data_IF_688605873240
#
_entry.id   IF_688605873240
#
_cell.length_a   1.000
_cell.length_b   1.000
_cell.length_c   1.000
_cell.angle_alpha   90.00
_cell.angle_beta   90.00
_cell.angle_gamma   90.00
#
_symmetry.space_group_name_H-M   'P 1'
#
loop_
_entity.id
_entity.type
_entity.pdbx_description
1 polymer ?
#
# COMPACT_ATOMS: atom_id res chain seq x y z
N UNK A 1 -73.44 -40.58 8.50
CA UNK A 1 -73.24 -40.12 8.09
C UNK A 1 -72.17 -38.91 8.83
N UNK A 2 -70.85 -39.52 8.44
CA UNK A 2 -69.26 -38.77 8.41
C UNK A 2 -68.79 -37.62 7.95
N UNK A 3 -68.91 -36.76 8.72
CA UNK A 3 -67.70 -35.42 7.16
C UNK A 3 -66.74 -35.25 7.46
N UNK A 4 -65.66 -35.78 6.89
CA UNK A 4 -64.44 -35.13 7.30
C UNK A 4 -63.87 -34.24 6.85
N UNK A 5 -63.36 -33.39 8.05
CA UNK A 5 -62.67 -31.99 7.33
C UNK A 5 -61.25 -31.98 7.47
N UNK A 6 -60.87 -32.28 6.17
CA UNK A 6 -59.06 -32.14 6.06
C UNK A 6 -58.71 -30.93 6.06
N UNK A 7 -57.78 -30.93 7.21
CA UNK A 7 -57.17 -29.22 7.22
C UNK A 7 -55.94 -28.93 6.55
N UNK A 8 -55.95 -28.49 5.64
CA UNK A 8 -54.77 -27.70 4.51
C UNK A 8 -53.82 -27.36 5.24
N UNK A 9 -52.94 -27.03 5.62
CA UNK A 9 -51.63 -26.92 6.62
C UNK A 9 -50.86 -26.12 5.58
N UNK A 10 -50.97 -24.66 5.26
CA UNK A 10 -50.21 -24.11 4.31
C UNK A 10 -49.01 -23.63 4.79
N UNK A 11 -47.70 -24.12 5.06
CA UNK A 11 -46.60 -23.76 4.55
C UNK A 11 -46.20 -22.80 4.38
N UNK A 12 -46.27 -21.52 4.91
CA UNK A 12 -45.46 -20.35 4.49
C UNK A 12 -43.97 -20.49 4.45
N UNK A 13 -43.43 -20.87 3.33
CA UNK A 13 -41.86 -20.76 3.14
C UNK A 13 -41.90 -19.04 3.15
N UNK A 14 -41.38 -18.82 4.72
CA UNK A 14 -40.77 -17.40 4.65
C UNK A 14 -39.16 -17.48 4.24
N UNK A 15 -39.08 -16.95 2.89
CA UNK A 15 -37.85 -16.62 2.11
C UNK A 15 -37.29 -15.41 2.71
N UNK A 16 -36.23 -16.38 3.43
CA UNK A 16 -35.06 -14.94 4.20
C UNK A 16 -34.47 -14.80 2.60
N UNK A 17 -34.89 -13.26 2.76
CA UNK A 17 -34.19 -12.47 1.27
C UNK A 17 -33.08 -12.37 1.66
N UNK A 18 -32.16 -13.18 1.00
CA UNK A 18 -30.23 -12.83 1.47
C UNK A 18 -30.59 -11.24 1.12
N UNK A 19 -29.92 -11.01 2.20
CA UNK A 19 -29.12 -8.90 2.04
C UNK A 19 -28.42 -8.78 1.06
N UNK A 20 -28.31 -8.73 0.13
CA UNK A 20 -27.48 -7.92 -0.72
C UNK A 20 -26.12 -7.34 -0.42
N UNK A 21 -25.65 -7.93 0.29
CA UNK A 21 -24.23 -7.31 0.87
C UNK A 21 -24.13 -6.00 0.22
N UNK A 22 -23.98 -4.79 0.52
CA UNK A 22 -23.50 -3.57 -0.62
C UNK A 22 -22.28 -3.68 -0.87
N UNK A 23 -21.78 -3.98 -2.21
CA UNK A 23 -20.08 -3.62 -2.41
C UNK A 23 -19.83 -2.87 -2.05
N UNK A 24 -18.00 -3.06 -1.57
CA UNK A 24 -17.65 -2.10 -1.54
C UNK A 24 -16.35 -1.65 -2.69
N UNK A 25 -16.07 -0.56 -3.42
CA UNK A 25 -15.21 -0.16 -4.31
C UNK A 25 -14.00 0.00 -3.64
N UNK A 26 -12.81 -0.55 -4.24
CA UNK A 26 -11.58 -0.42 -3.04
C UNK A 26 -10.24 0.31 -4.03
N UNK A 27 -10.00 1.35 -4.25
CA UNK A 27 -9.01 1.63 -5.04
C UNK A 27 -7.20 1.87 -4.68
N UNK A 28 -6.59 1.09 -5.14
CA UNK A 28 -5.12 1.04 -5.08
C UNK A 28 -4.30 2.01 -5.54
N UNK A 29 -3.85 3.24 -5.23
CA UNK A 29 -3.58 4.14 -5.60
C UNK A 29 -1.62 3.87 -6.16
N UNK A 30 -1.18 4.38 -6.97
CA UNK A 30 0.27 4.32 -6.99
C UNK A 30 0.73 5.63 -7.41
N UNK A 31 1.95 5.59 -8.01
CA UNK A 31 2.88 6.90 -8.86
C UNK A 31 3.86 5.82 -9.82
N UNK A 32 3.74 4.54 -9.58
CA UNK A 32 4.68 3.99 -10.75
C UNK A 32 3.72 3.05 -11.32
N UNK A 33 4.56 2.49 -12.26
CA UNK A 33 3.92 1.48 -13.46
C UNK A 33 4.81 0.41 -13.90
N UNK A 34 4.58 -0.89 -14.24
CA UNK A 34 5.34 -1.93 -14.73
C UNK A 34 6.63 -2.35 -13.63
N UNK A 35 6.27 -2.14 -12.53
CA UNK A 35 7.17 -2.43 -11.39
C UNK A 35 6.80 -3.65 -10.04
N UNK A 36 7.32 -3.42 -8.99
CA UNK A 36 7.15 -4.30 -7.74
C UNK A 36 5.81 -3.84 -7.27
N UNK A 37 5.47 -2.67 -7.24
CA UNK A 37 4.15 -2.17 -6.76
C UNK A 37 2.63 -2.56 -7.41
N UNK A 38 3.09 -2.41 -8.92
CA UNK A 38 2.11 -2.25 -9.92
C UNK A 38 1.77 -3.94 -9.66
N UNK A 39 2.74 -4.94 -9.97
CA UNK A 39 2.74 -6.28 -9.60
C UNK A 39 2.29 -7.09 -8.35
N UNK A 40 2.37 -6.21 -7.30
CA UNK A 40 1.69 -6.11 -5.96
C UNK A 40 0.60 -6.33 -5.96
N UNK A 41 -0.11 -4.43 -6.35
CA UNK A 41 -1.61 -4.15 -6.58
C UNK A 41 -2.58 -4.94 -7.19
N UNK A 42 -2.03 -5.54 -8.78
CA UNK A 42 -2.53 -6.68 -9.45
C UNK A 42 -2.50 -7.89 -8.52
N UNK A 43 -1.99 -8.81 -8.01
CA UNK A 43 -2.08 -9.81 -7.17
C UNK A 43 -3.04 -9.28 -5.78
N UNK A 44 -2.90 -8.36 -4.94
CA UNK A 44 -3.85 -8.06 -3.86
C UNK A 44 -5.02 -8.26 -4.61
N UNK A 45 -5.63 -7.02 -6.04
CA UNK A 45 -6.60 -7.22 -6.47
C UNK A 45 -7.23 -8.48 -6.60
N UNK A 46 -6.37 -9.30 -7.34
CA UNK A 46 -6.93 -10.91 -7.15
C UNK A 46 -7.73 -11.48 -5.94
N UNK A 47 -6.44 -11.40 -4.47
CA UNK A 47 -7.20 -11.69 -3.64
C UNK A 47 -7.98 -11.06 -2.77
N UNK A 48 -7.91 -10.29 -2.87
CA UNK A 48 -9.59 -9.26 -2.03
C UNK A 48 -10.32 -9.50 -2.58
N UNK A 49 -10.55 -9.92 -4.20
CA UNK A 49 -11.84 -9.92 -4.91
C UNK A 49 -12.24 -10.97 -4.50
N UNK A 50 -11.31 -12.51 -3.97
CA UNK A 50 -11.85 -14.07 -4.24
C UNK A 50 -12.06 -14.26 -2.92
N UNK A 51 -11.19 -13.42 -2.08
CA UNK A 51 -11.16 -13.72 -0.48
C UNK A 51 -12.61 -12.99 0.04
N UNK A 52 -13.24 -12.04 -0.41
CA UNK A 52 -14.54 -11.23 0.03
C UNK A 52 -15.76 -11.65 -1.05
N UNK A 53 -15.41 -12.89 -1.74
CA UNK A 53 -16.53 -13.25 -2.56
C UNK A 53 -16.96 -12.35 -3.78
N UNK A 54 -16.20 -11.47 -3.97
CA UNK A 54 -16.45 -10.77 -5.11
C UNK A 54 -17.42 -9.04 -4.47
N UNK A 55 -17.53 -8.84 -2.72
CA UNK A 55 -17.92 -8.03 -1.96
C UNK A 55 -17.34 -7.17 -2.07
N UNK A 56 -15.54 -7.07 -2.66
CA UNK A 56 -15.38 -6.09 -2.55
C UNK A 56 -14.80 -6.04 -4.14
N UNK A 57 -14.72 -4.84 -4.82
CA UNK A 57 -14.13 -4.96 -6.02
C UNK A 57 -12.96 -3.37 -5.94
N UNK A 58 -11.85 -4.13 -6.16
CA UNK A 58 -10.50 -3.58 -6.62
C UNK A 58 -10.30 -3.10 -7.78
N UNK A 59 -10.28 -1.21 -7.97
CA UNK A 59 -8.73 -0.88 -8.71
C UNK A 59 -8.23 -0.32 -9.07
N UNK A 60 -7.21 -0.40 -9.68
CA UNK A 60 -5.64 -0.65 -9.39
C UNK A 60 -5.41 0.88 -10.73
N UNK A 61 -4.79 1.48 -10.14
CA UNK A 61 -4.75 2.92 -10.96
C UNK A 61 -3.22 3.38 -10.36
N UNK A 62 -2.20 3.17 -11.95
CA UNK A 62 -1.10 3.16 -11.37
C UNK A 62 -0.51 4.69 -12.40
N UNK A 63 0.76 5.01 -12.61
CA UNK A 63 1.63 5.89 -12.78
C UNK A 63 0.20 7.15 -12.52
N UNK A 64 0.00 7.67 -11.42
CA UNK A 64 -0.38 8.43 -10.45
C UNK A 64 -1.42 8.91 -10.94
N UNK A 65 -2.55 8.18 -11.44
CA UNK A 65 -4.32 8.59 -11.83
C UNK A 65 -4.91 9.19 -11.21
N UNK A 66 -4.45 8.84 -9.57
CA UNK A 66 -5.37 9.61 -8.80
C UNK A 66 -5.09 10.57 -8.00
N UNK A 67 -3.69 11.21 -9.21
CA UNK A 67 -3.06 12.38 -8.71
C UNK A 67 -1.62 12.46 -7.90
N UNK A 68 -0.72 12.82 -7.45
CA UNK A 68 0.59 13.08 -7.62
C UNK A 68 0.21 13.16 -5.52
N UNK A 69 1.99 12.47 -5.17
CA UNK A 69 1.62 11.60 -3.86
C UNK A 69 1.06 12.41 -2.96
N UNK A 70 1.13 13.96 -2.69
CA UNK A 70 0.47 14.56 -1.82
C UNK A 70 -0.57 14.51 -1.59
N UNK A 71 -1.41 14.86 -3.13
CA UNK A 71 -2.70 14.42 -3.32
C UNK A 71 -3.53 13.05 -2.67
N UNK A 72 -2.69 12.38 -2.98
CA UNK A 72 -3.58 10.45 -3.06
C UNK A 72 -2.98 10.26 -1.17
N UNK A 73 -1.91 10.95 -0.41
CA UNK A 73 -1.64 10.73 1.12
C UNK A 73 -2.89 11.57 1.92
N UNK A 74 -3.58 12.87 1.18
CA UNK A 74 -4.37 13.03 1.53
C UNK A 74 -5.31 13.03 1.35
N UNK A 75 -5.55 12.22 0.39
CA UNK A 75 -7.12 11.53 0.18
C UNK A 75 -7.47 10.05 0.91
N UNK A 76 -6.28 9.64 1.10
CA UNK A 76 -6.35 8.58 2.11
C UNK A 76 -7.12 9.16 3.14
N UNK A 77 -5.86 10.42 3.97
CA UNK A 77 -6.68 10.58 5.60
C UNK A 77 -8.06 11.12 5.55
N UNK A 78 -8.26 11.76 4.34
CA UNK A 78 -9.87 11.91 4.42
C UNK A 78 -11.05 10.73 3.96
N UNK A 79 -10.26 9.59 3.86
CA UNK A 79 -10.55 8.65 3.32
C UNK A 79 -12.02 8.82 2.25
N UNK A 80 -11.17 9.29 1.00
CA UNK A 80 -12.07 9.10 -0.51
C UNK A 80 -10.70 8.47 -1.11
N UNK A 81 -10.02 7.82 -0.82
CA UNK A 81 -9.23 7.15 -1.26
C UNK A 81 -8.92 5.46 -0.58
N UNK A 82 -9.29 4.37 -0.67
CA UNK A 82 -8.93 3.47 0.27
C UNK A 82 -7.74 2.65 0.61
N UNK A 83 -6.51 2.72 -0.71
CA UNK A 83 -5.36 2.18 -0.21
C UNK A 83 -4.18 3.13 -0.74
N UNK A 84 -3.10 3.43 -0.67
CA UNK A 84 -1.85 3.93 -1.46
C UNK A 84 -0.88 3.25 -1.26
N UNK A 85 0.08 2.47 -2.45
CA UNK A 85 1.27 1.90 -2.37
C UNK A 85 2.65 2.83 -2.55
N UNK A 86 3.11 3.34 -1.30
CA UNK A 86 4.42 3.99 -1.31
C UNK A 86 5.57 3.90 -0.76
N UNK A 87 6.66 4.09 -0.57
CA UNK A 87 7.57 4.39 0.12
C UNK A 87 7.42 4.97 1.48
N UNK A 88 7.73 4.30 2.41
CA UNK A 88 7.61 5.35 3.49
C UNK A 88 8.13 6.39 3.80
N UNK A 89 8.99 6.88 3.51
CA UNK A 89 9.47 7.90 3.53
C UNK A 89 8.76 9.33 3.09
N UNK A 90 8.05 8.78 1.96
CA UNK A 90 6.75 10.52 1.84
C UNK A 90 5.96 10.27 3.08
N UNK A 91 5.58 9.60 3.57
CA UNK A 91 5.02 10.00 5.13
C UNK A 91 5.49 11.18 6.17
N UNK A 92 6.85 11.44 5.98
CA UNK A 92 8.14 12.45 6.92
C UNK A 92 7.67 12.96 7.38
N UNK A 93 6.70 14.01 6.90
CA UNK A 93 5.46 15.18 7.25
C UNK A 93 4.57 14.94 8.22
N UNK A 94 4.23 13.46 8.06
CA UNK A 94 3.37 13.62 9.27
C UNK A 94 3.55 12.47 10.29
N UNK A 95 4.82 11.90 10.14
CA UNK A 95 5.63 11.52 11.00
C UNK A 95 7.06 11.01 10.84
N UNK A 96 7.97 12.03 11.91
CA UNK A 96 9.55 11.46 11.19
C UNK A 96 9.74 10.20 10.95
N UNK A 97 9.42 9.27 12.12
CA UNK A 97 9.85 8.27 12.22
C UNK A 97 9.27 7.06 10.67
N UNK A 98 8.42 7.65 10.52
CA UNK A 98 8.49 6.85 9.00
C UNK A 98 9.39 6.72 8.00
N UNK A 99 10.97 7.91 8.37
CA UNK A 99 12.14 7.35 7.42
C UNK A 99 13.06 6.77 7.96
N UNK A 100 12.39 5.77 8.85
CA UNK A 100 13.67 4.60 9.12
C UNK A 100 13.84 3.67 9.04
N UNK A 101 13.09 3.29 7.68
CA UNK A 101 13.29 2.28 6.69
C UNK A 101 14.48 2.89 5.67
N UNK A 102 14.35 4.00 5.13
CA UNK A 102 14.90 4.02 4.25
C UNK A 102 16.48 4.73 4.86
N UNK A 103 16.70 4.36 5.83
CA UNK A 103 17.92 5.11 6.82
C UNK A 103 19.24 4.50 5.92
N UNK A 104 20.27 4.69 5.76
CA UNK A 104 21.66 4.21 5.50
C UNK A 104 22.05 3.37 6.50
N UNK A 105 22.58 2.18 5.94
CA UNK A 105 23.12 1.13 7.35
C UNK A 105 21.62 0.49 7.83
N UNK A 106 20.60 0.88 7.62
CA UNK A 106 20.06 0.20 8.85
C UNK A 106 19.63 -1.40 8.29
N UNK A 107 19.73 -1.67 6.70
CA UNK A 107 19.87 -3.19 6.70
C UNK A 107 20.79 -3.28 6.01
N UNK A 108 21.40 -4.79 6.27
CA UNK A 108 22.46 -5.49 5.61
C UNK A 108 22.35 -5.90 4.57
N UNK A 109 20.89 -6.34 4.07
CA UNK A 109 20.96 -7.13 3.15
C UNK A 109 18.73 -7.07 3.04
N UNK A 110 18.44 -7.69 1.81
CA UNK A 110 16.81 -7.84 1.59
C UNK A 110 16.61 -8.35 2.74
N UNK A 111 16.93 -10.03 3.04
CA UNK A 111 17.08 -10.74 3.77
C UNK A 111 16.87 -10.13 5.64
N UNK A 112 17.82 -9.33 5.85
CA UNK A 112 17.54 -8.61 6.62
C UNK A 112 16.44 -7.52 7.17
N UNK A 113 16.06 -6.81 5.93
CA UNK A 113 15.12 -5.84 5.40
C UNK A 113 13.67 -6.81 6.09
N UNK A 114 13.47 -8.02 5.21
CA UNK A 114 12.46 -8.37 5.46
C UNK A 114 12.16 -9.14 6.66
N UNK A 115 13.39 -9.84 7.49
CA UNK A 115 12.87 -10.08 8.43
C UNK A 115 12.31 -9.19 9.51
N UNK A 116 13.46 -8.03 9.64
CA UNK A 116 13.20 -6.92 10.37
C UNK A 116 11.94 -6.19 10.52
N UNK A 117 11.64 -5.97 9.19
CA UNK A 117 10.15 -5.36 9.08
C UNK A 117 8.88 -6.14 9.45
N UNK A 118 8.99 -7.77 9.19
CA UNK A 118 7.96 -8.68 9.61
C UNK A 118 8.19 -8.87 11.28
N UNK A 119 9.15 -8.18 11.97
CA UNK A 119 9.01 -8.90 13.34
C UNK A 119 7.66 -7.56 14.10
N UNK A 120 6.89 -8.84 15.22
CA UNK A 120 5.64 -8.03 15.50
C UNK A 120 5.69 -6.62 15.78
N UNK A 121 6.89 -6.57 17.14
CA UNK A 121 6.70 -5.16 17.54
C UNK A 121 7.46 -3.67 16.55
N UNK A 122 7.88 -4.15 15.78
CA UNK A 122 8.49 -3.20 14.41
C UNK A 122 7.06 -2.86 13.85
N UNK A 123 6.45 -4.16 13.21
CA UNK A 123 5.13 -3.64 12.12
C UNK A 123 3.78 -3.34 13.07
N UNK A 124 3.98 -3.96 14.27
CA UNK A 124 2.74 -3.20 15.30
C UNK A 124 3.13 -1.70 15.26
N UNK A 125 4.28 -1.24 15.56
CA UNK A 125 4.60 -0.26 15.79
C UNK A 125 4.53 1.20 14.93
N UNK A 126 4.92 0.14 13.76
CA UNK A 126 5.09 1.31 12.46
C UNK A 126 3.68 0.96 11.68
N UNK A 127 2.95 0.18 11.79
CA UNK A 127 1.62 0.25 11.19
C UNK A 127 0.37 1.42 11.76
N UNK A 128 0.92 2.11 13.52
CA UNK A 128 -0.25 2.80 13.80
C UNK A 128 0.43 3.84 13.88
N UNK A 129 2.06 4.23 13.43
CA UNK A 129 2.07 5.54 13.37
C UNK A 129 1.22 6.63 12.53
N UNK A 130 0.47 5.95 11.69
CA UNK A 130 -0.43 7.14 11.02
C UNK A 130 -1.66 6.89 11.34
N UNK A 131 -2.46 6.39 12.60
CA UNK A 131 -3.79 5.96 12.61
C UNK A 131 -3.94 7.12 13.58
N UNK A 132 -3.79 7.99 14.41
CA UNK A 132 -4.34 9.31 14.54
C UNK A 132 -4.24 10.13 13.33
N UNK A 133 -3.64 9.80 12.58
CA UNK A 133 -3.81 10.91 11.06
C UNK A 133 -4.60 10.20 10.09
N UNK A 134 -5.63 9.60 10.14
CA UNK A 134 -6.61 8.75 9.86
C UNK A 134 -5.96 7.63 8.66
N UNK A 135 -4.89 6.96 8.54
CA UNK A 135 -4.49 6.09 8.09
C UNK A 135 -3.89 5.14 8.81
N UNK A 136 -4.02 3.55 8.07
CA UNK A 136 -2.67 2.50 8.84
C UNK A 136 -1.70 2.04 7.73
N UNK A 137 -1.14 1.59 8.13
CA UNK A 137 0.06 0.52 7.55
C UNK A 137 -0.49 -0.70 7.76
N UNK A 138 -0.64 -1.03 6.24
CA UNK A 138 -1.47 -2.42 6.29
C UNK A 138 -0.23 -3.70 5.83
N UNK A 139 0.08 -3.31 5.07
CA UNK A 139 1.58 -4.63 4.81
C UNK A 139 3.12 -3.42 4.52
N UNK A 140 3.96 -4.65 4.52
CA UNK A 140 5.34 -3.80 4.03
C UNK A 140 6.25 -4.78 3.57
N UNK A 141 7.17 -4.83 2.48
CA UNK A 141 7.89 -5.64 1.41
C UNK A 141 9.08 -4.88 1.43
N UNK A 142 10.01 -5.35 1.66
CA UNK A 142 11.21 -4.74 0.59
C UNK A 142 11.08 -4.58 -0.98
N UNK A 143 11.61 -3.70 -1.40
CA UNK A 143 12.12 -3.16 -2.91
C UNK A 143 12.98 -3.16 -3.52
N UNK A 144 14.30 -3.75 -3.01
CA UNK A 144 15.38 -3.72 -3.13
C UNK A 144 15.99 -2.46 -2.46
N UNK A 145 17.41 -2.43 -2.74
CA UNK A 145 18.38 -1.22 -2.39
C UNK A 145 18.32 -0.30 -3.55
N UNK A 146 18.67 1.30 -2.88
CA UNK A 146 18.40 2.10 -3.93
C UNK A 146 20.00 1.81 -4.46
N UNK A 147 19.91 2.26 -5.78
CA UNK A 147 20.92 2.14 -6.86
C UNK A 147 20.71 3.07 -7.61
N UNK A 148 22.43 3.46 -8.26
CA UNK A 148 22.52 4.47 -9.08
C UNK A 148 22.27 4.21 -10.59
N UNK A 149 21.94 4.23 -11.52
CA UNK A 149 21.77 4.28 -12.68
C UNK A 149 22.11 5.71 -13.59
N UNK A 150 23.63 5.27 -14.40
CA UNK A 150 24.06 6.81 -14.83
C UNK A 150 24.13 5.86 -16.59
N UNK A 151 24.02 7.35 -17.58
CA UNK A 151 24.35 6.88 -18.94
C UNK A 151 25.77 7.02 -19.15
N UNK A 152 26.54 7.79 -18.56
CA UNK A 152 28.28 7.99 -18.26
C UNK A 152 28.68 7.33 -16.80
N UNK A 153 29.47 5.80 -17.16
CA UNK A 153 30.02 5.22 -16.38
C UNK A 153 30.72 5.85 -14.76
N UNK A 154 30.40 5.38 -13.89
CA UNK A 154 31.25 5.75 -12.78
C UNK A 154 32.21 4.63 -12.52
N UNK A 155 32.94 4.98 -11.65
CA UNK A 155 34.23 3.87 -10.62
C UNK A 155 34.20 4.51 -9.29
N UNK A 156 34.50 5.75 -8.45
CA UNK A 156 34.13 5.96 -7.81
C UNK A 156 33.14 7.32 -7.52
N UNK A 157 32.82 7.67 -6.29
CA UNK A 157 32.19 8.72 -5.61
C UNK A 157 32.53 9.95 -5.99
N UNK A 158 33.64 10.34 -6.68
CA UNK A 158 34.17 11.63 -6.91
C UNK A 158 33.67 12.17 -8.36
N UNK A 159 33.25 10.84 -9.10
CA UNK A 159 32.57 10.63 -10.63
C UNK A 159 31.17 11.26 -10.31
N UNK A 160 31.03 11.26 -9.06
CA UNK A 160 29.45 11.76 -9.43
C UNK A 160 29.05 13.37 -8.56
N UNK A 161 30.52 13.80 -8.55
CA UNK A 161 30.13 15.18 -8.39
C UNK A 161 30.09 16.40 -9.57
N UNK A 162 29.12 16.89 -9.56
CA UNK A 162 28.92 17.92 -10.46
C UNK A 162 27.44 17.25 -11.19
N UNK A 163 27.10 16.29 -11.05
CA UNK A 163 26.07 15.47 -11.82
C UNK A 163 24.91 15.70 -10.90
N UNK A 164 23.77 16.01 -12.09
CA UNK A 164 22.01 15.88 -12.36
C UNK A 164 21.79 14.45 -11.63
N UNK A 165 21.65 14.22 -10.38
CA UNK A 165 21.38 12.92 -10.00
C UNK A 165 19.89 13.32 -9.84
N UNK A 166 18.68 12.09 -10.45
CA UNK A 166 17.23 11.96 -9.81
C UNK A 166 17.25 11.37 -8.39
N UNK A 167 16.81 11.72 -7.47
CA UNK A 167 16.34 11.17 -6.46
C UNK A 167 14.92 10.57 -6.04
N UNK A 168 14.24 10.21 -5.12
CA UNK A 168 13.29 10.37 -4.61
C UNK A 168 13.00 11.37 -3.62
N UNK A 169 11.74 11.91 -4.05
CA UNK A 169 11.53 13.51 -3.52
C UNK A 169 11.19 13.74 -1.93
N UNK A 170 12.27 12.97 -1.18
CA UNK A 170 12.01 12.77 0.73
C UNK A 170 13.47 13.38 0.73
N UNK A 171 13.19 14.09 2.60
CA UNK A 171 14.78 14.66 2.54
C UNK A 171 15.59 13.80 3.00
N UNK A 172 15.57 12.58 3.17
CA UNK A 172 16.75 11.92 3.80
C UNK A 172 17.36 11.57 2.55
N UNK A 173 16.84 11.20 1.22
CA UNK A 173 17.23 10.86 -0.11
C UNK A 173 18.22 11.93 -0.55
N UNK A 174 17.73 13.20 0.05
CA UNK A 174 18.14 14.17 -0.92
C UNK A 174 19.62 14.46 0.06
N UNK A 175 19.33 14.60 1.34
CA UNK A 175 20.67 14.34 2.03
C UNK A 175 21.74 13.85 1.83
N UNK A 176 21.13 12.24 1.79
CA UNK A 176 22.61 11.38 1.15
C UNK A 176 23.14 11.00 -0.31
N UNK A 177 22.35 11.78 -1.30
CA UNK A 177 23.22 12.10 -2.67
C UNK A 177 23.22 13.56 -2.48
N UNK A 178 23.24 14.12 -1.72
CA UNK A 178 24.21 15.37 -1.59
C UNK A 178 25.19 15.67 -1.41
N UNK A 179 25.40 14.81 0.06
CA UNK A 179 26.75 14.49 0.95
C UNK A 179 27.54 13.45 -0.20
N UNK A 180 27.45 13.17 -1.30
CA UNK A 180 28.33 12.77 -2.23
C UNK A 180 28.61 13.91 -3.41
N UNK A 181 28.66 15.07 -3.03
CA UNK A 181 29.29 16.42 -4.26
C UNK A 181 27.72 16.43 -4.76
#
# INVERSE_FOLDING_TARGET
FTTAIAALAAVSAVGVGAASAKTINMKIGMVTINDSNHFKSNWLKKEIEAKSNGRIKVGVFPAAQLGKIPRQIEAIQLGTQETFMIPPGFFIGIDKRFMVTDAPGMFTDEKHATRAINQPEFFNTFTQMGAKKGFVVMSMWGCGGTSVATIKPFKKLDDLKGRKIRVLATPLERAVIGSLG
#
